data_IF_211863060693
#
_entry.id   IF_211863060693
#
_cell.length_a   1.000
_cell.length_b   1.000
_cell.length_c   1.000
_cell.angle_alpha   90.00
_cell.angle_beta   90.00
_cell.angle_gamma   90.00
#
_symmetry.space_group_name_H-M   'P 1'
#
loop_
_entity.id
_entity.type
_entity.pdbx_description
1 polymer ?
#
# COMPACT_ATOMS: atom_id res chain seq x y z
N UNK A 1 -35.75 8.04 16.88
CA UNK A 1 -36.28 8.83 16.02
C UNK A 1 -35.95 10.61 16.13
N UNK A 2 -34.79 10.38 16.83
CA UNK A 2 -34.03 11.70 17.10
C UNK A 2 -32.94 12.72 15.97
N UNK A 3 -32.62 11.78 15.08
CA UNK A 3 -31.47 12.04 14.08
C UNK A 3 -31.89 12.81 13.10
N UNK A 4 -33.41 12.83 12.92
CA UNK A 4 -33.68 13.65 12.03
C UNK A 4 -34.03 15.39 11.43
N UNK A 5 -33.32 15.65 12.44
CA UNK A 5 -33.86 17.22 12.75
C UNK A 5 -33.00 18.08 12.40
N UNK A 6 -31.54 18.44 12.57
CA UNK A 6 -30.48 18.99 12.74
C UNK A 6 -29.65 19.52 11.01
N UNK A 7 -30.64 18.36 9.97
CA UNK A 7 -29.83 19.11 8.82
C UNK A 7 -30.51 19.87 8.04
N UNK A 8 -31.54 20.83 7.85
CA UNK A 8 -32.53 21.91 7.00
C UNK A 8 -32.19 23.01 7.45
N UNK A 9 -31.26 24.00 7.45
CA UNK A 9 -30.71 25.50 7.18
C UNK A 9 -29.68 25.71 7.11
N UNK A 10 -29.24 25.78 5.62
CA UNK A 10 -27.87 26.09 5.57
C UNK A 10 -28.24 28.07 5.68
N UNK A 11 -27.38 28.33 6.58
CA UNK A 11 -26.54 29.79 6.40
C UNK A 11 -25.80 29.62 6.18
N UNK A 12 -25.08 30.61 5.05
CA UNK A 12 -23.84 30.47 4.11
C UNK A 12 -22.84 31.53 5.20
N UNK A 13 -21.94 30.70 6.00
CA UNK A 13 -20.86 30.97 6.64
C UNK A 13 -19.69 30.62 5.88
N UNK A 14 -18.40 31.16 5.58
CA UNK A 14 -17.34 30.32 4.72
C UNK A 14 -16.63 29.18 5.73
N UNK A 15 -16.33 29.76 7.20
CA UNK A 15 -15.90 29.40 7.97
C UNK A 15 -16.30 28.01 8.50
N UNK A 16 -17.79 27.94 8.16
CA UNK A 16 -18.51 26.21 8.54
C UNK A 16 -18.44 25.21 7.23
N UNK A 17 -18.13 25.82 6.62
CA UNK A 17 -17.73 24.37 5.40
C UNK A 17 -16.56 24.03 5.64
N UNK A 18 -15.25 24.38 6.47
CA UNK A 18 -14.55 24.02 6.49
C UNK A 18 -13.96 23.00 7.38
N UNK A 19 -15.23 23.74 8.69
CA UNK A 19 -15.37 22.72 10.07
C UNK A 19 -15.94 21.87 10.02
N UNK A 20 -17.40 21.53 9.09
CA UNK A 20 -18.02 20.83 8.58
C UNK A 20 -17.44 19.70 7.59
N UNK A 21 -16.08 20.04 6.89
CA UNK A 21 -15.42 19.03 6.21
C UNK A 21 -14.71 18.42 7.06
N UNK A 22 -14.08 18.92 7.72
CA UNK A 22 -12.60 18.44 8.80
C UNK A 22 -13.60 17.61 10.08
N UNK A 23 -14.49 17.53 10.40
CA UNK A 23 -15.23 16.79 11.44
C UNK A 23 -15.85 15.92 10.53
N UNK A 24 -16.32 15.79 8.94
CA UNK A 24 -16.40 14.54 8.66
C UNK A 24 -15.46 13.85 8.02
N UNK A 25 -14.35 14.61 7.37
CA UNK A 25 -12.81 13.62 7.45
C UNK A 25 -12.41 12.96 9.12
N UNK A 26 -12.84 13.67 9.93
CA UNK A 26 -12.18 13.09 10.99
C UNK A 26 -13.36 11.65 11.68
N UNK A 27 -14.69 11.66 11.09
CA UNK A 27 -15.82 10.72 11.71
C UNK A 27 -15.33 9.45 10.32
N UNK A 28 -15.03 9.50 9.25
CA UNK A 28 -14.85 8.80 8.07
C UNK A 28 -13.18 7.74 8.56
N UNK A 29 -12.47 8.61 9.13
CA UNK A 29 -10.84 7.75 10.05
C UNK A 29 -11.15 7.07 11.41
N UNK A 30 -12.31 7.55 11.66
CA UNK A 30 -12.49 6.75 12.81
C UNK A 30 -13.65 5.65 12.71
N UNK A 31 -14.24 5.47 11.69
CA UNK A 31 -15.09 4.49 11.15
C UNK A 31 -14.47 3.43 10.47
N UNK A 32 -13.15 3.88 9.96
CA UNK A 32 -11.82 3.35 9.21
C UNK A 32 -11.25 2.38 10.41
N UNK A 33 -10.83 3.07 10.79
CA UNK A 33 -9.88 2.77 12.57
C UNK A 33 -11.07 1.49 13.37
N UNK A 34 -12.09 1.75 13.39
CA UNK A 34 -12.99 0.91 14.15
C UNK A 34 -13.55 -0.48 13.29
N UNK A 35 -13.52 -0.56 11.65
CA UNK A 35 -13.57 -1.52 11.03
C UNK A 35 -12.90 -2.29 10.90
N UNK A 36 -10.62 -2.18 10.76
CA UNK A 36 -10.06 -2.62 10.77
C UNK A 36 -8.92 -2.94 11.81
N UNK A 37 -9.18 -2.10 12.93
CA UNK A 37 -8.35 -1.75 13.92
C UNK A 37 -9.49 -2.77 15.24
N UNK A 38 -10.75 -2.44 15.19
CA UNK A 38 -11.65 -2.96 16.69
C UNK A 38 -11.90 -1.38 17.27
N UNK A 39 -13.19 -1.65 18.10
CA UNK A 39 -13.34 -0.67 19.09
C UNK A 39 -12.52 -0.10 20.05
N UNK A 40 -12.56 -0.95 20.67
CA UNK A 40 -11.08 -1.14 21.93
C UNK A 40 -10.08 -0.71 21.72
N UNK A 41 -9.25 -0.87 20.17
CA UNK A 41 -7.94 -0.30 19.68
C UNK A 41 -8.14 0.98 19.25
N UNK A 42 -9.31 1.30 18.57
CA UNK A 42 -9.20 2.31 18.13
C UNK A 42 -9.56 3.56 19.05
N UNK A 43 -10.46 3.52 20.47
CA UNK A 43 -10.57 4.15 21.91
C UNK A 43 -9.18 4.42 22.25
N UNK A 44 -8.30 3.51 22.41
CA UNK A 44 -7.13 3.54 22.50
C UNK A 44 -6.08 4.71 21.98
N UNK A 45 -6.14 4.05 20.63
CA UNK A 45 -5.50 5.23 19.77
C UNK A 45 -5.77 6.82 20.21
N UNK A 46 -7.10 6.77 20.33
CA UNK A 46 -7.85 8.59 20.68
C UNK A 46 -7.09 8.89 22.01
N UNK A 47 -7.75 8.06 22.62
CA UNK A 47 -6.77 8.76 23.86
C UNK A 47 -5.62 8.35 24.52
N UNK A 48 -4.25 7.80 23.40
CA UNK A 48 -3.01 7.87 23.28
C UNK A 48 -2.74 9.66 22.66
N UNK A 49 -3.51 9.18 21.75
CA UNK A 49 -3.68 10.66 20.87
C UNK A 49 -3.80 12.31 21.30
N UNK A 50 -4.85 12.03 22.54
CA UNK A 50 -5.18 12.94 23.07
C UNK A 50 -4.15 13.62 24.48
N UNK A 51 -3.33 12.46 24.44
CA UNK A 51 -2.41 12.82 25.44
C UNK A 51 -0.73 12.60 25.29
N UNK A 52 -0.55 12.02 23.82
CA UNK A 52 0.62 12.10 23.35
C UNK A 52 0.66 13.03 21.85
N UNK A 53 0.95 14.14 21.56
CA UNK A 53 1.52 14.80 20.74
C UNK A 53 2.63 14.49 19.58
N UNK A 54 3.10 13.22 20.10
CA UNK A 54 4.18 12.32 19.14
C UNK A 54 4.67 11.17 19.46
N UNK A 55 5.34 10.04 19.13
CA UNK A 55 5.77 9.19 19.14
C UNK A 55 4.90 7.54 19.16
N UNK A 56 3.96 7.87 20.00
CA UNK A 56 3.20 7.06 20.77
C UNK A 56 2.23 6.11 19.99
N UNK A 57 2.02 6.75 18.72
CA UNK A 57 0.37 6.24 17.60
C UNK A 57 1.18 5.14 16.74
N UNK A 58 2.85 5.48 16.43
CA UNK A 58 3.29 5.14 15.53
C UNK A 58 3.69 3.89 16.23
N UNK A 59 4.11 3.46 17.63
CA UNK A 59 4.74 2.59 18.20
C UNK A 59 3.12 1.81 18.66
N UNK A 60 2.19 1.97 18.60
CA UNK A 60 0.80 1.24 18.68
C UNK A 60 0.58 1.00 17.20
N UNK A 61 0.42 1.34 16.25
CA UNK A 61 0.73 0.64 14.70
C UNK A 61 1.68 -0.86 14.79
N UNK A 62 3.32 -0.25 15.32
CA UNK A 62 4.15 -1.06 14.80
C UNK A 62 3.92 -2.09 15.65
N UNK A 63 3.13 -2.16 16.86
CA UNK A 63 3.01 -3.25 18.04
C UNK A 63 1.59 -4.00 17.75
N UNK A 64 0.73 -3.64 16.93
CA UNK A 64 -0.37 -4.21 16.50
C UNK A 64 -0.14 -5.35 14.95
N UNK A 65 0.86 -4.01 14.27
CA UNK A 65 1.07 -5.01 12.89
C UNK A 65 2.23 -6.34 13.34
N UNK A 66 2.76 -6.13 14.61
CA UNK A 66 3.86 -7.59 15.10
C UNK A 66 2.97 -8.52 15.67
N UNK A 67 2.09 -8.09 16.32
CA UNK A 67 1.56 -8.56 16.87
C UNK A 67 0.72 -9.89 16.25
N UNK A 68 0.14 -9.25 14.94
CA UNK A 68 -0.92 -9.87 14.27
C UNK A 68 0.09 -11.00 13.43
N UNK A 69 1.23 -10.40 12.78
CA UNK A 69 2.11 -11.39 12.08
C UNK A 69 2.86 -12.00 13.01
N UNK A 70 3.20 -12.22 14.41
CA UNK A 70 3.79 -13.09 15.24
C UNK A 70 2.68 -14.24 15.69
N UNK A 71 1.56 -14.01 15.82
CA UNK A 71 0.21 -14.77 15.65
C UNK A 71 -0.11 -15.38 14.76
N UNK A 72 0.56 -15.11 13.37
CA UNK A 72 0.73 -15.74 12.32
C UNK A 72 2.05 -16.78 11.94
N UNK A 73 2.65 -16.42 12.67
CA UNK A 73 4.22 -16.65 13.09
C UNK A 73 5.30 -16.31 11.66
N UNK A 74 5.17 -15.37 10.86
CA UNK A 74 5.87 -14.22 9.66
C UNK A 74 6.89 -13.28 10.63
N UNK A 75 7.64 -13.35 10.11
CA UNK A 75 8.80 -13.11 10.14
C UNK A 75 8.97 -11.68 8.97
N UNK A 76 7.71 -10.24 9.35
CA UNK A 76 8.22 -9.44 8.74
C UNK A 76 8.41 -8.20 9.39
N UNK A 77 8.21 -8.45 10.63
CA UNK A 77 8.78 -6.87 11.65
C UNK A 77 10.04 -6.87 11.34
N UNK A 78 10.37 -5.32 11.89
CA UNK A 78 11.60 -4.38 12.03
C UNK A 78 12.16 -3.67 10.90
N UNK A 79 12.83 -3.22 10.65
CA UNK A 79 13.91 -2.41 9.78
C UNK A 79 15.14 -2.57 9.72
N UNK A 80 15.37 -2.73 8.66
CA UNK A 80 16.86 -3.01 8.01
C UNK A 80 17.29 -1.79 6.83
N UNK A 81 18.62 -1.13 7.78
CA UNK A 81 18.83 0.08 7.26
C UNK A 81 19.36 -0.43 5.84
N UNK A 82 19.73 0.60 5.36
CA UNK A 82 19.76 0.41 3.75
C UNK A 82 21.94 -0.05 3.73
N UNK A 83 22.37 0.39 4.53
CA UNK A 83 24.09 -0.32 4.79
C UNK A 83 24.27 -1.75 5.25
N UNK A 84 22.88 -2.04 5.41
CA UNK A 84 23.26 -3.48 5.97
C UNK A 84 21.96 -4.94 4.97
N UNK A 85 21.49 -4.22 4.08
CA UNK A 85 21.48 -4.57 2.62
C UNK A 85 22.64 -5.46 1.82
N UNK A 86 21.92 -6.77 1.50
CA UNK A 86 23.12 -7.10 0.19
C UNK A 86 22.42 -7.14 -0.77
N UNK A 87 23.12 -5.64 -1.54
CA UNK A 87 22.56 -6.09 -2.92
C UNK A 87 23.63 -5.23 -3.24
N UNK A 88 24.00 -4.89 -4.39
CA UNK A 88 24.89 -4.04 -5.28
C UNK A 88 25.17 -2.78 -5.01
N UNK A 89 26.60 -2.29 -4.73
CA UNK A 89 27.02 -0.88 -4.38
C UNK A 89 26.38 0.26 -5.14
N UNK A 90 26.53 -0.11 -5.96
CA UNK A 90 25.59 1.04 -7.02
C UNK A 90 24.31 1.23 -6.87
N UNK A 91 23.67 0.41 -6.14
CA UNK A 91 21.96 0.02 -5.98
C UNK A 91 21.61 0.95 -4.67
N UNK A 92 22.69 1.16 -3.79
CA UNK A 92 22.66 1.52 -2.46
C UNK A 92 22.42 2.76 -2.46
N UNK A 93 22.67 3.73 -3.10
CA UNK A 93 22.30 5.41 -3.26
C UNK A 93 20.89 5.35 -3.68
N UNK A 94 20.41 4.67 -4.20
CA UNK A 94 19.04 4.95 -4.99
C UNK A 94 18.08 3.82 -4.10
N UNK A 95 18.89 3.05 -3.18
CA UNK A 95 17.84 2.39 -1.95
C UNK A 95 17.21 2.48 -0.99
N UNK A 96 16.27 2.17 -0.36
CA UNK A 96 15.30 2.12 0.91
C UNK A 96 15.57 1.46 1.41
N UNK A 97 15.87 1.66 2.99
CA UNK A 97 15.55 0.83 4.16
C UNK A 97 14.49 0.10 3.94
N UNK A 98 14.37 -1.22 4.53
CA UNK A 98 13.26 -2.03 4.19
C UNK A 98 12.43 -1.42 5.63
N UNK A 99 11.19 -1.35 5.65
CA UNK A 99 10.27 -1.59 6.68
C UNK A 99 8.83 -1.79 6.27
N UNK A 100 8.48 -2.50 7.19
CA UNK A 100 7.06 -2.75 6.63
C UNK A 100 5.85 -2.19 6.78
N UNK A 101 4.60 -2.10 5.71
CA UNK A 101 3.92 -1.65 5.15
C UNK A 101 2.38 -2.20 6.21
N UNK A 102 1.62 -0.99 6.42
CA UNK A 102 1.03 -0.94 7.66
C UNK A 102 -0.44 -1.69 6.91
N UNK A 103 -0.86 -2.70 7.11
CA UNK A 103 -1.43 -4.00 7.04
C UNK A 103 -3.15 -3.54 6.75
N UNK A 104 -3.42 -2.24 7.85
CA UNK A 104 -4.69 -2.07 8.06
C UNK A 104 -5.34 -0.84 6.61
N UNK A 105 -3.77 -0.13 6.23
CA UNK A 105 -3.88 1.38 5.44
C UNK A 105 -3.84 0.63 3.72
N UNK A 106 -3.06 -0.72 3.80
CA UNK A 106 -3.32 -1.22 2.49
C UNK A 106 -4.42 -2.19 2.54
N UNK A 107 -4.97 -2.36 2.89
CA UNK A 107 -6.77 -3.04 3.15
C UNK A 107 -7.33 -2.03 2.57
N UNK A 108 -7.44 -0.86 3.50
CA UNK A 108 -8.53 0.05 3.34
C UNK A 108 -8.25 0.79 1.19
N UNK A 109 -6.67 0.57 1.36
CA UNK A 109 -6.34 1.48 0.34
C UNK A 109 -7.04 0.31 -1.37
N UNK A 110 -6.99 -0.66 -1.00
CA UNK A 110 -7.10 -1.98 -2.33
C UNK A 110 -8.66 -1.83 -2.28
N UNK A 111 -8.99 -2.28 -0.76
CA UNK A 111 -11.00 -2.48 -0.93
C UNK A 111 -11.20 -0.94 -1.76
N UNK A 112 -10.66 0.50 -1.54
CA UNK A 112 -11.60 1.64 -2.09
C UNK A 112 -11.44 1.25 -3.69
N UNK A 113 -10.04 0.64 -4.50
CA UNK A 113 -10.27 0.29 -5.80
C UNK A 113 -11.71 -0.32 -6.65
N UNK A 114 -12.66 -1.07 -5.82
CA UNK A 114 -13.71 -2.06 -6.10
C UNK A 114 -13.72 -3.00 -7.28
N UNK A 115 -12.68 -3.48 -7.21
CA UNK A 115 -11.84 -4.06 -7.97
C UNK A 115 -12.73 -5.66 -8.50
N UNK A 116 -12.82 -6.08 -9.85
CA UNK A 116 -12.89 -7.36 -9.68
C UNK A 116 -11.52 -8.15 -9.98
N UNK A 117 -10.82 -8.63 -8.54
CA UNK A 117 -9.25 -9.17 -8.03
C UNK A 117 -9.18 -10.26 -9.02
N UNK A 118 -10.16 -10.87 -9.32
CA UNK A 118 -9.65 -12.09 -10.73
C UNK A 118 -8.88 -11.46 -11.80
N UNK A 119 -9.26 -10.78 -12.20
CA UNK A 119 -9.02 -10.32 -13.60
C UNK A 119 -7.53 -9.67 -13.47
N UNK A 120 -7.07 -9.21 -12.25
CA UNK A 120 -5.58 -8.70 -12.05
C UNK A 120 -4.63 -9.33 -11.26
N UNK A 121 -3.34 -8.83 -11.72
CA UNK A 121 -2.27 -8.99 -10.85
C UNK A 121 -1.98 -8.29 -10.40
N UNK A 122 -1.11 -8.35 -8.90
CA UNK A 122 -0.84 -7.68 -7.94
C UNK A 122 0.81 -7.66 -8.12
N UNK A 123 1.29 -6.54 -8.06
CA UNK A 123 2.98 -6.52 -7.82
C UNK A 123 3.74 -5.68 -6.85
N UNK A 124 4.67 -5.83 -6.15
CA UNK A 124 4.79 -5.24 -5.66
C UNK A 124 6.30 -4.82 -5.85
N UNK A 125 7.11 -4.02 -5.83
CA UNK A 125 8.38 -3.22 -6.53
C UNK A 125 9.09 -2.95 -5.32
N UNK A 126 10.06 -3.77 -4.61
CA UNK A 126 10.73 -3.68 -3.19
C UNK A 126 10.05 -4.54 -2.08
N UNK A 127 9.45 -5.48 -2.16
CA UNK A 127 8.30 -6.49 -1.38
C UNK A 127 9.20 -6.78 -0.25
N UNK A 128 10.70 -6.74 -0.09
CA UNK A 128 11.09 -6.69 1.39
C UNK A 128 10.87 -8.33 1.89
N UNK A 129 10.23 -8.29 2.89
CA UNK A 129 10.19 -9.77 3.70
C UNK A 129 8.42 -10.24 3.49
N UNK A 130 7.87 -9.47 2.19
CA UNK A 130 6.87 -9.72 1.46
C UNK A 130 5.46 -9.73 2.85
N UNK A 131 5.42 -8.14 3.71
CA UNK A 131 4.34 -7.72 4.19
C UNK A 131 3.10 -7.60 3.30
N UNK A 132 3.42 -6.72 2.46
CA UNK A 132 2.38 -6.36 1.63
C UNK A 132 2.02 -7.92 0.55
N UNK A 133 2.77 -8.52 0.39
CA UNK A 133 2.14 -9.75 -0.30
C UNK A 133 1.43 -10.79 0.94
N UNK A 134 1.98 -10.69 2.04
CA UNK A 134 1.12 -10.97 2.97
C UNK A 134 -0.76 -10.77 3.20
N UNK A 135 -0.69 -9.41 3.60
CA UNK A 135 -1.93 -8.82 2.94
C UNK A 135 -2.52 -8.49 1.75
N UNK A 136 -2.05 -8.45 0.51
CA UNK A 136 -2.57 -8.98 -0.84
C UNK A 136 -3.20 -10.18 -1.02
N UNK A 137 -2.09 -11.43 -0.42
CA UNK A 137 -2.86 -12.77 -0.99
C UNK A 137 -3.90 -12.89 -0.68
N UNK A 138 -4.50 -12.47 0.73
CA UNK A 138 -5.96 -12.51 1.04
C UNK A 138 -7.54 -12.10 0.21
N UNK A 139 -6.71 -11.03 -1.06
CA UNK A 139 -7.60 -11.47 -2.41
C UNK A 139 -7.81 -11.98 -3.25
N UNK A 140 -8.52 -12.66 -3.92
CA UNK A 140 -8.68 -13.24 -5.03
C UNK A 140 -7.63 -12.60 -6.59
N UNK A 141 -6.66 -12.25 -6.04
CA UNK A 141 -5.85 -11.66 -7.35
C UNK A 141 -5.49 -13.01 -8.31
N UNK A 142 -5.13 -12.82 -9.70
CA UNK A 142 -4.68 -13.87 -10.61
C UNK A 142 -3.56 -14.40 -9.83
N UNK A 143 -2.40 -13.18 -9.60
CA UNK A 143 -1.22 -13.40 -8.95
C UNK A 143 -0.99 -12.30 -7.72
N UNK A 144 -0.54 -12.69 -7.29
CA UNK A 144 0.40 -11.88 -6.35
C UNK A 144 2.32 -12.22 -6.62
N UNK A 145 3.09 -11.08 -6.75
CA UNK A 145 3.92 -11.13 -7.07
C UNK A 145 4.81 -9.92 -6.28
N UNK A 146 5.94 -10.13 -5.66
CA UNK A 146 7.11 -9.30 -5.12
C UNK A 146 8.40 -9.68 -5.85
N UNK A 147 9.13 -8.41 -5.94
CA UNK A 147 10.27 -8.03 -6.38
C UNK A 147 11.06 -7.86 -5.61
N UNK A 148 12.23 -8.39 -5.10
CA UNK A 148 13.30 -7.55 -3.84
C UNK A 148 14.54 -8.14 -4.60
N UNK A 149 15.33 -6.81 -4.56
CA UNK A 149 16.62 -7.22 -5.18
C UNK A 149 17.63 -7.46 -3.65
N UNK A 150 17.46 -7.64 -2.60
CA UNK A 150 17.91 -8.28 -1.16
C UNK A 150 17.67 -9.81 -1.60
N UNK A 151 18.66 -10.72 -1.64
CA UNK A 151 18.71 -11.92 -1.39
C UNK A 151 18.07 -12.40 -0.07
N UNK A 152 18.58 -11.75 0.85
CA UNK A 152 18.21 -12.08 2.21
C UNK A 152 16.90 -11.53 2.66
N UNK A 153 16.15 -10.58 2.33
CA UNK A 153 15.15 -10.04 2.12
C UNK A 153 13.79 -10.94 1.44
N UNK A 154 14.08 -11.15 0.14
CA UNK A 154 13.99 -12.39 -0.79
C UNK A 154 13.40 -13.69 -0.30
N UNK A 155 14.67 -14.73 0.54
CA UNK A 155 14.37 -15.52 1.00
C UNK A 155 13.57 -15.60 2.49
N UNK A 156 13.78 -14.50 2.66
CA UNK A 156 12.84 -13.93 4.21
C UNK A 156 11.61 -14.26 3.75
N UNK A 157 10.94 -13.40 2.74
CA UNK A 157 9.96 -13.39 2.17
C UNK A 157 9.24 -14.42 1.39
N UNK A 158 10.13 -15.56 1.01
CA UNK A 158 9.90 -17.17 0.68
C UNK A 158 9.29 -17.78 2.06
N UNK A 159 9.94 -17.48 3.11
CA UNK A 159 9.81 -18.68 3.96
C UNK A 159 8.81 -17.90 4.60
N UNK A 160 7.92 -16.86 4.53
CA UNK A 160 6.96 -16.29 4.85
C UNK A 160 5.87 -16.80 4.10
N UNK A 161 5.88 -16.81 2.27
CA UNK A 161 4.87 -17.19 1.74
C UNK A 161 4.88 -18.74 1.99
N UNK A 162 5.95 -19.44 2.40
CA UNK A 162 5.50 -20.91 2.84
C UNK A 162 5.08 -21.44 3.92
N UNK A 163 4.84 -20.35 4.93
CA UNK A 163 3.80 -20.24 5.94
C UNK A 163 2.60 -19.83 5.78
N UNK A 164 2.26 -19.49 4.89
CA UNK A 164 1.05 -18.49 4.68
C UNK A 164 0.09 -19.93 3.87
N UNK A 165 0.84 -20.42 3.01
CA UNK A 165 0.43 -21.80 2.37
C UNK A 165 0.30 -22.88 3.04
N UNK A 166 1.21 -23.25 4.09
CA UNK A 166 0.68 -24.28 5.47
C UNK A 166 0.23 -23.71 6.30
N UNK A 167 -0.41 -22.48 6.19
CA UNK A 167 -1.71 -21.89 7.38
C UNK A 167 -2.89 -22.12 6.13
N UNK A 168 -2.83 -22.13 5.16
CA UNK A 168 -4.24 -21.98 4.45
C UNK A 168 -4.53 -20.51 4.23
N UNK A 169 -3.56 -19.68 4.56
CA UNK A 169 -3.79 -18.19 3.97
C UNK A 169 -4.05 -17.41 2.96
N UNK A 170 -3.95 -18.34 1.72
CA UNK A 170 -3.60 -17.68 0.46
C UNK A 170 -5.35 -17.79 0.30
N UNK A 171 -6.00 -16.63 -0.53
CA UNK A 171 -6.77 -16.28 -1.43
C UNK A 171 -6.44 -16.42 -2.98
N UNK A 172 -5.21 -15.62 -3.41
CA UNK A 172 -4.37 -15.41 -4.41
C UNK A 172 -4.29 -16.90 -4.93
N UNK A 173 -4.85 -17.11 -6.68
CA UNK A 173 -4.02 -18.16 -7.22
C UNK A 173 -3.02 -18.72 -7.43
N UNK A 174 -2.01 -17.15 -7.40
CA UNK A 174 -0.59 -17.76 -7.09
C UNK A 174 0.43 -16.61 -6.21
N UNK A 175 1.11 -16.98 -5.22
CA UNK A 175 1.70 -16.01 -4.73
C UNK A 175 3.33 -16.67 -4.36
N UNK A 176 4.18 -15.47 -4.59
CA UNK A 176 5.61 -15.51 -4.78
C UNK A 176 6.48 -14.23 -4.70
N UNK A 177 7.86 -14.43 -4.16
CA UNK A 177 8.38 -13.29 -4.19
C UNK A 177 9.72 -14.39 -6.08
N UNK A 178 10.18 -12.88 -6.05
CA UNK A 178 10.97 -12.88 -6.83
C UNK A 178 12.59 -12.30 -6.23
N UNK A 179 13.66 -12.85 -6.32
CA UNK A 179 14.64 -12.17 -6.21
C UNK A 179 14.99 -11.32 -7.75
N UNK A 180 15.67 -10.12 -7.95
CA UNK A 180 16.20 -9.86 -8.98
C UNK A 180 15.80 -8.05 -9.05
N UNK A 181 16.48 -7.48 -9.58
CA UNK A 181 15.66 -5.87 -10.35
C UNK A 181 14.96 -5.78 -10.96
N UNK A 182 13.87 -4.58 -10.46
CA UNK A 182 12.74 -3.99 -10.55
C UNK A 182 12.99 -3.75 -12.03
N UNK A 183 14.00 -2.96 -12.49
CA UNK A 183 13.81 -2.28 -13.77
C UNK A 183 14.54 -3.49 -15.42
N UNK A 184 14.77 -4.56 -13.98
CA UNK A 184 14.74 -5.90 -15.39
C UNK A 184 13.45 -6.86 -15.66
N UNK A 185 12.54 -6.75 -14.29
CA UNK A 185 11.21 -7.30 -14.70
C UNK A 185 9.90 -7.08 -15.22
N UNK A 186 9.72 -7.76 -16.41
CA UNK A 186 8.56 -8.15 -17.04
C UNK A 186 7.56 -8.16 -16.41
N UNK A 187 6.55 -7.39 -17.37
CA UNK A 187 4.85 -7.76 -16.87
C UNK A 187 4.10 -8.50 -17.50
N UNK A 188 3.65 -9.37 -17.87
CA UNK A 188 2.68 -10.18 -18.55
C UNK A 188 1.62 -8.48 -18.78
N UNK A 189 1.27 -8.93 -20.05
CA UNK A 189 0.33 -7.75 -20.93
C UNK A 189 -1.01 -8.18 -20.29
N UNK A 190 -1.54 -7.69 -19.03
CA UNK A 190 -2.59 -8.24 -18.09
C UNK A 190 -2.71 -7.19 -17.26
N UNK A 191 -4.03 -7.02 -16.71
CA UNK A 191 -4.52 -5.28 -16.11
C UNK A 191 -3.94 -6.28 -14.50
N UNK A 192 -3.09 -4.86 -13.64
CA UNK A 192 -2.29 -4.67 -12.65
C UNK A 192 -2.55 -3.79 -11.71
N UNK A 193 -2.66 -4.37 -10.63
CA UNK A 193 -2.02 -3.46 -9.69
C UNK A 193 -0.73 -3.55 -9.01
N UNK A 194 0.12 -2.25 -8.95
CA UNK A 194 1.31 -1.93 -8.57
C UNK A 194 1.33 -1.07 -7.79
N UNK A 195 2.06 -1.95 -6.69
CA UNK A 195 2.28 -1.49 -5.43
C UNK A 195 4.06 -1.07 -5.27
N UNK A 196 4.22 -0.11 -4.16
CA UNK A 196 5.93 0.45 -4.41
C UNK A 196 5.57 1.20 -3.42
N UNK A 197 6.59 0.77 -1.99
CA UNK A 197 6.89 1.72 -1.02
C UNK A 197 7.82 2.66 -0.41
N UNK A 198 7.95 3.81 -1.65
CA UNK A 198 8.85 4.58 -1.44
C UNK A 198 10.03 3.70 -0.86
N UNK A 199 10.46 2.75 -2.14
CA UNK A 199 11.79 1.55 -2.20
C UNK A 199 12.65 2.03 -3.13
N UNK A 200 12.90 2.62 -3.65
CA UNK A 200 14.31 3.02 -4.45
C UNK A 200 13.91 4.89 -4.92
N UNK A 201 15.22 5.31 -5.45
CA UNK A 201 15.58 6.86 -5.95
C UNK A 201 14.47 7.28 -7.52
N UNK A 202 14.35 8.59 -7.43
CA UNK A 202 13.41 8.88 -8.88
C UNK A 202 14.20 8.32 -9.90
N UNK A 203 14.73 8.16 -10.26
CA UNK A 203 15.44 7.46 -11.58
C UNK A 203 15.17 6.57 -11.24
N UNK A 204 15.68 5.33 -10.80
CA UNK A 204 14.80 3.68 -10.95
C UNK A 204 13.12 4.25 -10.71
N UNK A 205 12.64 4.70 -10.07
CA UNK A 205 11.31 4.95 -10.04
C UNK A 205 10.97 5.43 -11.76
N UNK A 206 11.76 6.46 -12.47
CA UNK A 206 10.98 6.74 -13.64
C UNK A 206 11.41 5.39 -14.78
N UNK A 207 12.44 5.04 -14.67
CA UNK A 207 12.82 3.44 -15.32
C UNK A 207 11.37 2.17 -15.34
N UNK A 208 11.17 2.48 -13.87
CA UNK A 208 9.94 1.28 -13.62
C UNK A 208 8.52 1.75 -14.18
N UNK A 209 8.50 3.03 -14.25
CA UNK A 209 7.32 3.74 -14.73
C UNK A 209 7.24 3.23 -16.62
N UNK A 210 8.48 3.38 -17.19
CA UNK A 210 8.25 3.47 -18.58
C UNK A 210 8.51 1.99 -18.88
N UNK A 211 9.31 0.93 -18.15
CA UNK A 211 8.80 -0.28 -18.20
C UNK A 211 7.28 -0.90 -18.37
N UNK A 212 6.66 0.27 -17.00
CA UNK A 212 5.47 -0.50 -17.23
C UNK A 212 4.50 -0.31 -18.02
N UNK A 213 4.87 1.30 -18.58
CA UNK A 213 3.86 1.68 -20.11
C UNK A 213 3.97 1.12 -21.33
N UNK A 214 5.24 0.34 -21.03
CA UNK A 214 5.62 0.07 -22.52
C UNK A 214 5.16 -1.79 -22.23
N UNK A 215 5.46 -2.32 -21.15
CA UNK A 215 4.69 -3.88 -20.84
C UNK A 215 3.29 -3.74 -21.19
N UNK A 216 2.50 -3.06 -20.39
CA UNK A 216 1.40 -2.88 -20.43
C UNK A 216 0.48 -2.11 -21.71
N UNK A 217 1.70 -1.61 -22.28
CA UNK A 217 0.80 -0.66 -23.69
C UNK A 217 -0.58 -1.26 -24.25
N UNK A 218 -0.30 -2.81 -24.68
CA UNK A 218 -1.71 -3.37 -25.02
C UNK A 218 -2.98 -3.50 -23.99
N UNK A 219 -2.88 -3.14 -22.97
CA UNK A 219 -4.20 -3.75 -21.78
C UNK A 219 -5.09 -2.81 -22.27
N UNK A 220 -6.19 -3.33 -21.93
CA UNK A 220 -7.64 -2.26 -22.44
C UNK A 220 -7.80 -2.07 -20.88
N UNK A 221 -7.94 -2.37 -19.99
CA UNK A 221 -8.86 -2.42 -18.16
C UNK A 221 -7.38 -1.39 -17.62
N UNK A 222 -8.41 -0.53 -16.98
CA UNK A 222 -7.17 0.35 -16.16
C UNK A 222 -6.34 0.11 -15.19
N UNK A 223 -4.94 0.26 -15.62
CA UNK A 223 -3.63 -0.04 -14.45
C UNK A 223 -3.69 1.41 -13.07
N UNK A 224 -3.81 0.39 -11.84
CA UNK A 224 -3.51 0.90 -10.73
C UNK A 224 -1.99 0.86 -10.29
N UNK A 225 -1.66 2.35 -9.77
CA UNK A 225 -0.65 2.61 -8.70
C UNK A 225 -0.13 2.90 -7.91
N UNK A 226 0.01 2.14 -7.36
CA UNK A 226 -0.59 2.17 -5.24
C UNK A 226 1.07 3.10 -4.78
N UNK A 227 1.17 4.29 -4.82
CA UNK A 227 2.05 4.54 -3.87
C UNK A 227 2.09 5.19 -2.81
N UNK A 228 2.98 4.06 -1.39
CA UNK A 228 2.86 4.90 -0.21
C UNK A 228 4.18 5.68 -0.14
N UNK A 229 4.04 6.13 0.96
CA UNK A 229 4.95 7.73 0.86
C UNK A 229 5.62 8.01 -0.57
N UNK A 230 4.41 8.76 -0.80
CA UNK A 230 5.14 8.81 -2.27
C UNK A 230 6.26 10.27 -2.03
N UNK A 231 7.21 9.89 -2.53
CA UNK A 231 8.69 11.05 -2.53
C UNK A 231 8.61 11.65 -3.47
N UNK A 232 8.50 10.85 -4.81
CA UNK A 232 8.58 11.01 -6.05
C UNK A 232 7.52 10.75 -7.14
N UNK A 233 6.17 11.59 -6.64
CA UNK A 233 4.95 11.75 -6.77
C UNK A 233 4.69 12.38 -8.23
N UNK A 234 5.30 13.78 -8.01
CA UNK A 234 5.71 14.14 -9.61
C UNK A 234 6.05 13.37 -10.96
N UNK A 235 6.71 12.11 -10.76
CA UNK A 235 7.03 11.02 -12.06
C UNK A 235 5.64 11.15 -12.71
N UNK A 236 4.88 10.40 -11.49
CA UNK A 236 3.21 10.22 -11.96
C UNK A 236 2.13 11.21 -12.21
N UNK A 237 2.36 11.97 -11.60
CA UNK A 237 1.38 13.62 -11.80
C UNK A 237 1.88 13.98 -12.77
N UNK A 238 3.11 14.51 -13.23
CA UNK A 238 3.22 14.83 -14.75
C UNK A 238 3.59 13.96 -15.99
N UNK A 239 2.86 12.84 -15.54
CA UNK A 239 3.00 11.75 -16.87
C UNK A 239 1.63 11.63 -17.24
N UNK A 240 1.32 12.12 -18.86
CA UNK A 240 -0.03 12.30 -19.19
C UNK A 240 -0.46 10.94 -19.11
N UNK A 241 0.06 9.59 -18.89
CA UNK A 241 -0.62 8.37 -19.08
C UNK A 241 -1.67 8.06 -17.93
N UNK A 242 -1.16 9.39 -16.79
CA UNK A 242 -1.63 8.85 -15.78
C UNK A 242 -2.82 9.95 -15.09
N UNK A 243 -4.11 9.44 -14.97
CA UNK A 243 -5.10 10.59 -13.99
C UNK A 243 -4.41 11.41 -12.78
N UNK A 244 -5.44 12.00 -12.37
CA UNK A 244 -4.51 12.68 -11.21
C UNK A 244 -4.61 11.96 -9.84
N UNK A 245 -3.33 11.98 -8.94
CA UNK A 245 -3.92 11.02 -7.96
C UNK A 245 -5.00 10.96 -6.71
N UNK A 246 -5.85 10.32 -6.14
CA UNK A 246 -6.91 9.99 -4.96
C UNK A 246 -5.19 10.43 -4.03
N UNK A 247 -5.73 11.08 -3.37
CA UNK A 247 -4.89 11.18 -1.91
C UNK A 247 -5.30 10.89 -0.66
N UNK A 248 -4.83 9.88 0.06
CA UNK A 248 -5.58 9.34 1.37
C UNK A 248 -4.36 9.13 2.47
N UNK A 249 -4.93 8.79 3.56
CA UNK A 249 -3.76 8.87 4.88
C UNK A 249 -3.26 10.53 5.05
N UNK A 250 -4.00 11.69 4.52
CA UNK A 250 -3.41 13.03 4.21
C UNK A 250 -2.03 13.04 3.35
N UNK A 251 -2.47 12.41 2.40
CA UNK A 251 -1.24 12.36 1.31
C UNK A 251 0.01 11.35 1.49
N UNK A 252 0.12 10.73 2.54
CA UNK A 252 0.71 9.37 2.97
C UNK A 252 0.94 8.52 1.84
N UNK A 253 -0.58 8.10 1.26
CA UNK A 253 -1.33 7.48 0.21
C UNK A 253 -1.39 7.85 -1.46
N UNK A 254 -1.23 7.82 -2.71
CA UNK A 254 -1.55 8.06 -3.72
C UNK A 254 -1.44 6.80 -4.44
N UNK A 255 -3.23 7.04 -5.28
CA UNK A 255 -3.70 6.08 -6.49
C UNK A 255 -3.56 6.78 -7.75
N UNK A 256 -2.75 6.06 -8.22
CA UNK A 256 -2.74 6.85 -9.63
C UNK A 256 -3.38 5.93 -10.74
N UNK A 257 -3.93 6.44 -11.61
CA UNK A 257 -4.85 5.12 -12.45
C UNK A 257 -4.49 5.67 -13.88
N UNK A 258 -4.07 4.48 -14.87
CA UNK A 258 -4.05 4.74 -15.89
C UNK A 258 -5.27 4.04 -16.47
N UNK A 259 -6.23 5.22 -17.35
CA UNK A 259 -7.50 4.93 -17.49
C UNK A 259 -7.30 3.45 -18.71
N UNK A 260 -8.22 2.92 -18.87
CA UNK A 260 -8.98 1.94 -19.29
C UNK A 260 -9.22 2.92 -20.85
N UNK A 261 -8.62 1.77 -21.88
CA UNK A 261 -9.24 2.12 -23.08
C UNK A 261 -10.06 1.56 -23.56
N UNK A 262 -10.95 2.36 -24.23
CA UNK A 262 -12.17 2.22 -25.27
C UNK A 262 -12.18 2.26 -26.40
N UNK A 263 -12.61 1.30 -26.88
CA UNK A 263 -12.66 0.61 -28.53
C UNK A 263 -13.18 1.91 -29.47
#
# INVERSE_FOLDING_TARGET
>A
MLFKFVFTKTARYPGLEVEHNQFRRTLRTLAVNIKYRGLKRTLLGLLAALFAKTRFHILEEYRFFRQNMREIGLDIAGVVETDMLDIPEERKESAKRYEASSDYEFRYVVEKLHLDYEKYHFIDFGSGKGAVLASASRYPFKSVTGVELSQALHETATRNIAELYRRKRVTARALRSVHGDVTEHSLPPEPHVIYVFNAFGADILAEVIDHILRDLAAVREPIYFLYNNPMHHKLLEENPAFEKPKKTFGGKWEVFVRPGRED
#
